data_IF_266965837181
#
_entry.id   IF_266965837181
#
_cell.length_a   1.000
_cell.length_b   1.000
_cell.length_c   1.000
_cell.angle_alpha   90.00
_cell.angle_beta   90.00
_cell.angle_gamma   90.00
#
_symmetry.space_group_name_H-M   'P 1'
#
loop_
_entity.id
_entity.type
_entity.pdbx_description
1 polymer ?
#
# COMPACT_ATOMS: atom_id res chain seq x y z
N UNK A 1 -22.86 -13.40 0.00
CA UNK A 1 -21.83 -14.09 0.51
C UNK A 1 -20.83 -13.20 0.45
N UNK A 2 -20.01 -13.26 1.87
CA UNK A 2 -18.89 -12.88 2.27
C UNK A 2 -17.50 -13.40 1.93
N UNK A 3 -17.01 -12.84 1.20
CA UNK A 3 -15.37 -13.03 0.84
C UNK A 3 -14.98 -12.13 0.34
N UNK A 4 -14.97 -10.53 1.53
CA UNK A 4 -13.76 -9.54 1.24
C UNK A 4 -12.32 -10.08 1.08
N UNK A 5 -11.73 -10.31 0.64
CA UNK A 5 -10.01 -10.60 1.23
C UNK A 5 -9.71 -9.09 0.94
N UNK A 6 -9.18 -8.66 2.15
CA UNK A 6 -9.04 -7.45 2.12
C UNK A 6 -7.21 -8.45 1.68
N UNK A 7 -6.48 -7.55 0.77
CA UNK A 7 -4.87 -7.86 0.47
C UNK A 7 -4.22 -6.91 0.69
N UNK A 8 -3.54 -7.47 2.18
CA UNK A 8 -2.69 -6.47 2.96
C UNK A 8 -1.65 -7.35 2.10
N UNK A 9 -0.51 -6.41 2.08
CA UNK A 9 1.04 -6.21 1.44
C UNK A 9 2.47 -5.64 2.41
N UNK A 10 2.76 -6.13 2.78
CA UNK A 10 4.42 -5.37 3.68
C UNK A 10 5.46 -5.45 2.24
N UNK A 11 5.88 -4.53 2.29
CA UNK A 11 6.41 -3.96 0.71
C UNK A 11 7.61 -2.89 1.75
N UNK A 12 9.04 -3.72 1.64
CA UNK A 12 10.30 -2.33 2.51
C UNK A 12 10.07 -1.32 1.50
N UNK A 13 10.24 0.13 2.17
CA UNK A 13 10.75 1.30 1.78
C UNK A 13 12.13 0.92 0.72
N UNK A 14 12.87 0.78 1.13
CA UNK A 14 14.15 0.58 0.24
C UNK A 14 13.69 0.54 -0.99
N UNK A 15 11.90 -0.37 -1.32
CA UNK A 15 12.09 -1.12 -2.37
C UNK A 15 10.76 -0.34 -3.12
N UNK A 16 11.41 0.87 -3.71
CA UNK A 16 10.57 2.24 -4.13
C UNK A 16 10.06 1.69 -5.60
N UNK A 17 10.55 1.07 -6.27
CA UNK A 17 9.91 0.45 -7.34
C UNK A 17 8.71 -0.94 -6.98
N UNK A 18 8.52 -1.07 -5.68
CA UNK A 18 7.39 -1.92 -5.51
C UNK A 18 6.39 -0.75 -4.98
N UNK A 19 7.06 0.11 -4.45
CA UNK A 19 5.77 1.32 -3.34
C UNK A 19 5.08 1.55 -4.73
N UNK A 20 5.61 2.32 -5.33
CA UNK A 20 4.94 2.71 -6.75
C UNK A 20 4.02 1.45 -7.67
N UNK A 21 4.63 0.47 -7.31
CA UNK A 21 3.86 -0.26 -8.08
C UNK A 21 2.34 -0.53 -7.65
N UNK A 22 2.33 -0.95 -5.97
CA UNK A 22 1.27 -0.58 -5.33
C UNK A 22 0.38 0.24 -5.12
N UNK A 23 0.89 1.67 -4.92
CA UNK A 23 0.17 2.99 -5.01
C UNK A 23 -0.35 3.12 -6.70
N UNK A 24 0.07 2.63 -7.34
CA UNK A 24 -0.82 2.49 -8.72
C UNK A 24 -2.06 1.33 -8.52
N UNK A 25 -1.86 0.45 -7.82
CA UNK A 25 -3.08 -0.64 -7.99
C UNK A 25 -4.00 -0.13 -6.99
N UNK A 26 -3.95 1.03 -6.26
CA UNK A 26 -4.48 1.04 -5.12
C UNK A 26 -4.82 0.88 -3.61
N UNK A 27 -3.01 0.72 -3.55
CA UNK A 27 -2.64 0.28 -2.31
C UNK A 27 -2.59 1.44 -1.65
N UNK A 28 -3.23 1.57 0.10
CA UNK A 28 -2.83 2.37 0.62
C UNK A 28 -2.00 2.24 1.49
N UNK A 29 -1.22 2.87 2.15
CA UNK A 29 0.35 2.80 3.25
C UNK A 29 -0.69 3.19 4.83
N UNK A 30 -0.67 2.15 5.16
CA UNK A 30 -1.59 2.11 6.73
C UNK A 30 -0.88 2.11 7.75
N UNK A 31 0.61 1.77 7.51
CA UNK A 31 1.17 1.41 8.78
C UNK A 31 3.35 1.85 8.47
N UNK A 32 3.53 1.83 8.64
CA UNK A 32 5.13 1.79 8.56
C UNK A 32 5.80 1.13 10.24
N UNK A 33 6.59 0.49 9.67
CA UNK A 33 7.77 -0.50 10.78
C UNK A 33 8.92 -0.12 10.68
N UNK A 34 10.30 0.42 11.71
CA UNK A 34 11.34 1.30 11.08
C UNK A 34 11.98 -0.07 11.20
N UNK A 35 12.03 -1.22 11.88
CA UNK A 35 12.23 -2.62 11.77
C UNK A 35 11.73 -3.97 11.43
N UNK A 36 12.16 -4.83 10.82
CA UNK A 36 11.81 -6.17 10.36
C UNK A 36 11.66 -7.21 11.73
N UNK A 37 11.08 -7.98 11.26
CA UNK A 37 10.73 -9.18 12.70
C UNK A 37 12.44 -9.93 12.63
N UNK A 38 13.38 -9.84 11.85
CA UNK A 38 14.70 -10.53 11.82
C UNK A 38 15.23 -9.25 12.73
N UNK A 39 15.23 -7.68 13.00
CA UNK A 39 15.97 -7.07 13.77
C UNK A 39 17.14 -6.49 12.91
N UNK A 40 16.35 -6.63 11.30
CA UNK A 40 17.40 -5.85 10.67
C UNK A 40 16.95 -4.44 10.09
N UNK A 41 17.83 -3.39 10.32
CA UNK A 41 17.43 -2.11 9.72
C UNK A 41 16.51 -1.75 8.45
N UNK A 42 15.82 -2.81 7.81
CA UNK A 42 14.63 -2.99 6.90
C UNK A 42 13.36 -1.93 7.14
N UNK A 43 13.14 -0.79 7.03
CA UNK A 43 11.62 -0.12 7.38
C UNK A 43 10.94 -0.71 6.52
N UNK A 44 9.72 -1.84 6.67
CA UNK A 44 8.15 -2.00 6.01
C UNK A 44 7.43 -1.46 5.92
N UNK A 45 6.90 -1.11 4.98
CA UNK A 45 5.14 -0.30 4.76
C UNK A 45 5.07 -1.21 4.65
N UNK A 46 3.43 -1.08 5.34
CA UNK A 46 2.45 -2.14 5.37
C UNK A 46 1.04 -1.19 4.96
N UNK A 47 0.72 -1.94 3.83
CA UNK A 47 -0.24 -1.28 2.57
C UNK A 47 -1.22 -2.61 2.31
N UNK A 48 -2.83 -2.09 2.61
CA UNK A 48 -3.58 -2.82 2.19
C UNK A 48 -4.27 -2.38 0.93
N UNK A 49 -5.12 -3.04 0.41
CA UNK A 49 -6.17 -2.84 -1.00
C UNK A 49 -7.33 -3.11 -0.04
N UNK A 50 -8.18 -2.22 -0.06
CA UNK A 50 -9.54 -2.42 0.06
C UNK A 50 -10.26 -2.09 -0.81
N UNK A 51 -10.78 -2.82 -1.27
CA UNK A 51 -11.02 -3.75 -2.64
C UNK A 51 -11.49 -2.79 -3.67
N UNK A 52 -10.80 -2.42 -4.54
CA UNK A 52 -10.90 -1.52 -5.73
C UNK A 52 -12.25 -1.81 -6.94
N UNK A 53 -13.21 -0.67 -5.64
CA UNK A 53 -14.49 -0.50 -6.46
C UNK A 53 -14.10 1.31 -7.61
N UNK A 54 -13.87 0.53 -8.81
CA UNK A 54 -12.90 1.32 -9.68
C UNK A 54 -13.87 3.00 -9.74
N UNK A 55 -13.10 3.76 -8.59
CA UNK A 55 -13.54 5.25 -9.07
C UNK A 55 -12.51 5.97 -9.71
N UNK A 56 -12.67 5.90 -10.94
CA UNK A 56 -12.74 6.76 -12.18
C UNK A 56 -12.71 8.64 -11.61
N UNK A 57 -12.27 9.30 -10.67
CA UNK A 57 -13.09 10.37 -10.88
C UNK A 57 -11.54 11.61 -10.28
N UNK A 58 -11.27 12.02 -11.29
CA UNK A 58 -10.90 13.64 -11.20
C UNK A 58 -10.30 14.25 -10.49
N UNK A 59 -8.82 14.14 -10.37
CA UNK A 59 -8.14 15.25 -9.93
C UNK A 59 -8.29 16.70 -10.63
N UNK A 60 -9.54 17.10 -9.37
CA UNK A 60 -9.94 18.75 -9.75
C UNK A 60 -8.34 19.74 -9.81
N UNK A 61 -8.12 19.87 -10.52
CA UNK A 61 -7.03 21.43 -10.08
C UNK A 61 -7.74 21.75 -9.76
N UNK A 62 -7.72 22.48 -8.70
CA UNK A 62 -8.52 23.59 -7.62
C UNK A 62 -7.34 24.74 -7.93
N UNK A 63 -7.17 25.36 -9.13
CA UNK A 63 -7.13 26.77 -8.74
C UNK A 63 -6.80 27.99 -10.20
#
# INVERSE_FOLDING_TARGET
MADCVAMEVDVNEQNTKAVEFYQKLGFETYERTAQDDQGKDYPLLRMKLETVEANKQGKSPNR
#
